data_IF_728872515313
#
_entry.id   IF_728872515313
#
_cell.length_a   1.000
_cell.length_b   1.000
_cell.length_c   1.000
_cell.angle_alpha   90.00
_cell.angle_beta   90.00
_cell.angle_gamma   90.00
#
_symmetry.space_group_name_H-M   'P 1'
#
loop_
_entity.id
_entity.type
_entity.pdbx_description
1 polymer ?
#
# COMPACT_ATOMS: atom_id res chain seq x y z
N UNK A 1 12.08 -10.21 -15.40
CA UNK A 1 11.06 -10.73 -14.09
C UNK A 1 11.33 -9.18 -13.97
N UNK A 2 9.67 -8.50 -15.04
CA UNK A 2 9.55 -7.16 -14.68
C UNK A 2 8.45 -7.04 -13.59
N UNK A 3 9.45 -6.10 -12.65
CA UNK A 3 8.64 -5.62 -11.06
C UNK A 3 7.66 -4.28 -11.86
N UNK A 4 6.45 -4.44 -12.28
CA UNK A 4 5.44 -3.45 -12.33
C UNK A 4 5.52 -2.18 -12.35
N UNK A 5 5.91 -1.09 -12.21
CA UNK A 5 6.40 0.04 -11.97
C UNK A 5 5.61 0.53 -10.76
N UNK A 6 4.45 0.51 -10.64
CA UNK A 6 3.29 0.19 -9.77
C UNK A 6 3.53 -0.28 -8.67
N UNK A 7 4.38 -1.40 -8.61
CA UNK A 7 4.82 -2.42 -7.36
C UNK A 7 5.92 -1.46 -6.77
N UNK A 8 6.90 -0.99 -7.38
CA UNK A 8 7.99 -0.40 -6.69
C UNK A 8 7.09 1.06 -6.72
N UNK A 9 6.27 1.98 -6.98
CA UNK A 9 5.40 3.05 -6.48
C UNK A 9 4.70 2.41 -5.22
N UNK A 10 4.21 1.20 -4.91
CA UNK A 10 3.27 0.92 -3.29
C UNK A 10 4.59 0.63 -2.47
N UNK A 11 5.81 0.18 -2.59
CA UNK A 11 6.57 -0.09 -1.77
C UNK A 11 7.31 1.13 -1.47
N UNK A 12 7.39 2.46 -2.13
CA UNK A 12 8.10 3.34 -1.82
C UNK A 12 6.89 4.41 -1.33
N UNK A 13 5.54 4.04 -1.15
CA UNK A 13 4.12 4.56 -0.74
C UNK A 13 4.44 4.12 0.65
N UNK A 14 4.44 2.43 0.78
CA UNK A 14 4.55 1.90 2.48
C UNK A 14 5.55 2.02 3.05
N UNK A 15 6.81 2.38 2.26
CA UNK A 15 8.00 3.28 3.44
C UNK A 15 7.74 4.39 4.07
N UNK A 16 7.54 4.94 3.00
CA UNK A 16 6.76 6.33 3.33
C UNK A 16 5.88 7.06 3.95
N UNK A 17 5.11 6.10 4.88
CA UNK A 17 4.18 6.36 5.11
C UNK A 17 4.60 7.06 7.02
N UNK A 18 3.79 7.68 7.07
CA UNK A 18 3.42 8.42 8.68
C UNK A 18 3.42 7.10 9.77
N UNK A 19 3.76 7.09 10.76
CA UNK A 19 3.97 6.29 11.89
C UNK A 19 2.60 5.78 12.28
N UNK A 20 1.48 6.62 12.43
CA UNK A 20 0.15 5.99 12.45
C UNK A 20 -0.38 4.61 11.32
N UNK A 21 0.12 5.05 10.04
CA UNK A 21 -0.22 4.67 9.04
C UNK A 21 0.62 3.10 9.05
N UNK A 22 1.69 3.11 9.85
CA UNK A 22 2.94 2.08 9.84
C UNK A 22 2.30 1.23 10.59
N UNK A 23 1.87 1.35 12.15
CA UNK A 23 0.97 1.14 13.24
C UNK A 23 -0.05 -0.01 12.32
N UNK A 24 -1.04 0.51 11.19
CA UNK A 24 -2.42 -0.01 10.85
C UNK A 24 -1.62 -1.08 9.79
N UNK A 25 -1.08 -0.33 9.22
CA UNK A 25 -0.66 -1.63 8.47
C UNK A 25 -0.08 -3.11 9.25
N UNK A 26 0.43 -2.56 10.11
CA UNK A 26 1.28 -3.86 10.87
C UNK A 26 0.11 -4.98 11.45
N UNK A 27 -1.20 -4.20 12.11
CA UNK A 27 -2.28 -4.56 12.86
C UNK A 27 -2.53 -5.71 11.88
N UNK A 28 -2.72 -4.93 10.67
CA UNK A 28 -3.80 -5.65 9.40
C UNK A 28 -2.47 -7.29 9.22
N UNK A 29 -1.05 -7.11 9.33
CA UNK A 29 -0.15 -7.97 8.62
C UNK A 29 0.01 -8.82 10.01
N UNK A 30 -0.76 -8.68 11.24
CA UNK A 30 -0.34 -9.68 12.43
C UNK A 30 -1.59 -10.62 12.38
N UNK A 31 -2.60 -9.33 12.31
CA UNK A 31 -4.04 -10.58 11.81
C UNK A 31 -3.92 -11.74 10.66
N UNK A 32 -3.28 -11.35 9.66
CA UNK A 32 -3.05 -12.12 8.23
C UNK A 32 -2.68 -13.16 9.10
N UNK A 33 -1.20 -13.42 9.45
CA UNK A 33 -0.64 -14.04 10.40
C UNK A 33 -0.97 -14.75 11.27
N UNK A 34 -1.93 -14.52 11.91
CA UNK A 34 -2.76 -15.24 13.08
C UNK A 34 -3.78 -16.16 12.33
N UNK A 35 -4.05 -15.79 10.88
CA UNK A 35 -4.70 -16.87 9.90
C UNK A 35 -4.40 -17.60 9.19
N UNK A 36 -3.13 -17.45 8.61
CA UNK A 36 -2.60 -17.68 7.26
C UNK A 36 -1.19 -18.44 7.67
N UNK A 37 -0.27 -17.87 8.87
CA UNK A 37 0.73 -18.32 9.01
C UNK A 37 1.82 -17.55 7.73
N UNK A 38 1.00 -16.20 7.28
CA UNK A 38 1.80 -15.26 6.36
C UNK A 38 2.01 -14.11 6.80
N UNK A 39 3.48 -13.70 6.77
CA UNK A 39 3.48 -12.35 7.42
C UNK A 39 3.18 -11.60 6.03
N UNK A 40 2.20 -11.38 5.33
CA UNK A 40 1.78 -10.40 4.03
C UNK A 40 0.62 -9.67 4.12
N UNK A 41 0.27 -8.95 3.25
CA UNK A 41 -0.93 -9.11 2.42
C UNK A 41 -0.71 -9.09 1.16
N UNK A 42 -0.62 -9.79 0.88
CA UNK A 42 -0.34 -10.20 -0.52
C UNK A 42 -1.28 -9.88 -2.06
N UNK A 43 -2.43 -9.58 -1.39
CA UNK A 43 -2.81 -8.88 -2.80
C UNK A 43 -3.18 -7.40 -2.92
N UNK A 44 -2.88 -7.11 -4.04
CA UNK A 44 -2.85 -5.55 -3.75
C UNK A 44 -3.76 -5.21 -5.30
N UNK A 45 -3.99 -3.94 -5.20
CA UNK A 45 -4.89 -3.21 -6.18
C UNK A 45 -4.39 -1.67 -5.99
N UNK A 46 -3.68 -1.11 -6.84
CA UNK A 46 -3.61 0.39 -7.45
C UNK A 46 -4.21 0.85 -7.98
N UNK A 47 -5.10 2.05 -7.68
CA UNK A 47 -6.00 3.03 -8.27
C UNK A 47 -5.03 4.10 -8.58
N UNK A 48 -4.69 4.34 -9.66
CA UNK A 48 -3.48 5.77 -10.33
C UNK A 48 -4.94 6.89 -10.75
N UNK A 49 -4.78 7.43 -10.29
CA UNK A 49 -5.17 9.23 -10.81
C UNK A 49 -4.10 9.88 -11.09
N UNK A 50 -4.64 11.14 -12.18
CA UNK A 50 -3.50 12.29 -11.85
C UNK A 50 -2.90 12.36 -11.20
N UNK A 51 -3.74 12.88 -9.83
CA UNK A 51 -3.10 13.51 -8.28
C UNK A 51 -2.61 12.60 -7.69
N UNK A 52 -2.49 11.45 -8.04
CA UNK A 52 -1.45 10.56 -6.73
C UNK A 52 -2.24 8.75 -7.39
N UNK A 53 -1.94 8.38 -6.24
CA UNK A 53 -1.79 6.73 -6.19
C UNK A 53 -2.58 6.14 -4.76
N UNK A 54 -3.87 5.33 -5.18
CA UNK A 54 -4.46 4.82 -4.23
C UNK A 54 -4.38 3.08 -3.90
N UNK A 55 -3.38 2.92 -3.37
CA UNK A 55 -2.87 1.81 -2.88
C UNK A 55 -4.14 0.40 -2.05
N UNK A 56 -4.59 -0.47 -2.40
CA UNK A 56 -5.19 -1.48 -1.54
C UNK A 56 -4.44 -2.78 -1.34
N UNK A 57 -4.27 -3.21 -0.34
CA UNK A 57 -3.91 -4.54 0.44
C UNK A 57 -5.13 -5.05 1.20
N UNK A 58 -4.60 -6.72 0.69
CA UNK A 58 -5.45 -7.72 0.67
C UNK A 58 -5.00 -8.73 1.04
N UNK A 59 -5.69 -9.15 2.63
CA UNK A 59 -5.07 -10.59 3.34
C UNK A 59 -6.29 -11.51 3.19
N UNK A 60 -6.50 -12.29 4.27
CA UNK A 60 -7.14 -13.26 4.80
C UNK A 60 -8.18 -12.54 6.22
N UNK A 61 -9.23 -12.16 5.74
CA UNK A 61 -10.07 -11.15 6.44
C UNK A 61 -9.38 -10.02 6.83
N UNK A 62 -8.51 -9.84 6.38
CA UNK A 62 -7.68 -8.15 7.07
C UNK A 62 -7.50 -7.52 5.56
N UNK A 63 -7.38 -6.05 5.49
CA UNK A 63 -7.14 -5.16 4.58
C UNK A 63 -6.58 -3.87 5.17
N UNK A 64 -5.68 -3.39 3.88
CA UNK A 64 -4.91 -1.89 4.37
C UNK A 64 -5.27 -1.42 2.90
N UNK A 65 -5.54 -0.26 3.26
CA UNK A 65 -5.20 1.24 2.28
C UNK A 65 -4.97 2.36 2.55
N UNK A 66 -4.21 3.16 1.68
CA UNK A 66 -3.55 3.98 2.07
C UNK A 66 -3.48 4.71 0.38
N UNK A 67 -2.96 6.24 0.39
CA UNK A 67 -3.43 7.28 -0.63
C UNK A 67 -1.89 8.13 -0.15
N UNK A 68 -1.51 8.16 -1.52
CA UNK A 68 -0.28 9.04 -1.83
C UNK A 68 -0.96 10.48 -2.93
N UNK A 69 -0.69 11.39 -2.43
CA UNK A 69 -0.32 12.54 -3.61
C UNK A 69 0.60 12.57 -4.58
N UNK A 70 0.76 12.79 -5.93
CA UNK A 70 2.11 13.04 -6.43
C UNK A 70 1.85 14.33 -6.38
N UNK A 71 3.02 15.10 -6.35
CA UNK A 71 3.72 16.30 -6.33
C UNK A 71 4.94 16.45 -6.50
N UNK A 72 4.81 17.10 -8.32
CA UNK A 72 5.91 16.53 -9.11
C UNK A 72 6.91 15.95 -8.84
N UNK A 73 6.21 14.34 -9.08
CA UNK A 73 7.25 13.06 -8.50
C UNK A 73 7.71 13.03 -7.55
N UNK A 74 7.13 13.97 -6.80
CA UNK A 74 7.16 13.40 -4.96
C UNK A 74 5.95 13.01 -4.61
N UNK A 75 5.95 11.87 -3.88
CA UNK A 75 5.26 10.85 -3.32
C UNK A 75 4.77 11.16 -1.64
N UNK A 76 3.75 12.07 -1.25
CA UNK A 76 3.10 12.24 -0.04
C UNK A 76 2.24 11.47 0.34
N UNK A 77 2.37 10.48 1.45
CA UNK A 77 1.46 9.70 1.87
C UNK A 77 0.40 11.41 3.10
N UNK A 78 -0.82 10.61 2.82
CA UNK A 78 -1.91 11.45 2.94
C UNK A 78 -2.43 10.44 4.31
N UNK A 79 -2.54 11.42 5.51
CA UNK A 79 -3.61 10.44 6.41
C UNK A 79 -4.97 9.46 5.65
N UNK A 80 -5.62 10.68 5.32
CA UNK A 80 -6.67 10.34 4.12
C UNK A 80 -6.76 10.46 2.57
N UNK A 81 -7.57 9.63 1.89
CA UNK A 81 -7.76 9.67 0.82
C UNK A 81 -8.91 10.93 0.71
N UNK A 82 -8.14 11.88 -0.34
CA UNK A 82 -9.26 13.04 -0.95
C UNK A 82 -10.50 12.36 -1.49
N UNK A 83 -11.49 13.42 -1.62
CA UNK A 83 -13.21 12.43 -2.07
C UNK A 83 -12.75 12.13 -3.41
N UNK A 84 -13.08 11.48 -4.02
CA UNK A 84 -13.03 10.83 -5.38
C UNK A 84 -13.66 11.61 -6.33
N UNK A 85 -14.48 12.19 -6.06
CA UNK A 85 -14.74 13.73 -7.28
C UNK A 85 -14.16 14.41 -7.38
N UNK A 86 -12.41 14.84 -6.72
CA UNK A 86 -11.85 15.59 -6.93
C UNK A 86 -10.56 14.86 -7.39
N UNK A 87 -10.61 13.53 -7.97
CA UNK A 87 -9.41 12.89 -8.15
C UNK A 87 -9.80 11.81 -9.96
N UNK A 88 -9.01 12.31 -10.98
CA UNK A 88 -9.13 12.10 -12.26
C UNK A 88 -8.15 10.61 -12.17
N UNK A 89 -9.69 9.49 -12.15
CA UNK A 89 -8.80 8.39 -12.23
C UNK A 89 -8.43 7.63 -13.87
N UNK A 90 -7.35 7.51 -14.13
CA UNK A 90 -6.29 6.74 -15.37
C UNK A 90 -6.42 5.37 -15.40
N UNK A 91 -6.50 5.06 -14.71
CA UNK A 91 -6.35 3.38 -14.78
C UNK A 91 -6.32 2.66 -13.23
N UNK A 92 -6.87 1.33 -13.06
CA UNK A 92 -6.73 0.37 -11.67
C UNK A 92 -5.41 -0.76 -12.55
N UNK A 93 -4.73 -1.21 -11.67
CA UNK A 93 -3.95 -2.35 -11.38
C UNK A 93 -4.13 -3.25 -10.46
N UNK A 94 -5.02 -4.11 -10.70
CA UNK A 94 -5.25 -4.99 -9.94
C UNK A 94 -4.63 -6.60 -9.74
N UNK A 95 -3.21 -6.52 -10.47
CA UNK A 95 -2.41 -7.31 -10.67
C UNK A 95 -1.13 -7.39 -9.57
N UNK A 96 -1.02 -6.65 -8.59
CA UNK A 96 -0.23 -6.85 -7.63
C UNK A 96 0.25 -7.73 -6.57
N UNK A 97 1.44 -8.36 -6.63
CA UNK A 97 1.35 -9.72 -5.18
C UNK A 97 2.70 -8.85 -4.73
N UNK A 98 2.40 -9.31 -3.81
CA UNK A 98 3.10 -8.81 -2.47
C UNK A 98 3.82 -10.56 -1.49
N UNK A 99 4.95 -10.40 -1.07
CA UNK A 99 5.60 -10.96 -0.75
C UNK A 99 5.95 -10.90 1.18
N UNK A 100 6.27 -11.91 2.22
CA UNK A 100 6.37 -11.62 3.12
C UNK A 100 7.82 -10.59 3.28
N UNK A 101 8.87 -11.06 1.86
CA UNK A 101 9.83 -9.91 2.62
C UNK A 101 9.87 -8.60 1.93
N UNK A 102 8.83 -8.42 1.37
CA UNK A 102 8.31 -6.94 0.69
C UNK A 102 7.78 -6.30 1.81
N UNK A 103 7.40 -7.20 2.99
CA UNK A 103 6.69 -6.39 4.94
C UNK A 103 7.74 -6.30 5.23
N UNK A 104 8.85 -7.14 5.00
CA UNK A 104 9.86 -7.54 6.43
C UNK A 104 10.60 -6.42 6.17
N UNK A 105 11.21 -5.76 5.12
CA UNK A 105 12.27 -4.77 4.42
C UNK A 105 11.67 -2.70 4.91
N UNK A 106 9.80 -2.88 5.62
CA UNK A 106 9.13 -2.32 5.97
C UNK A 106 9.77 -1.22 7.06
N UNK A 107 10.69 -2.18 7.56
CA UNK A 107 10.76 -2.04 9.13
C UNK A 107 9.86 -1.85 10.02
N UNK A 108 8.65 -2.71 10.20
CA UNK A 108 7.44 -2.63 10.95
C UNK A 108 7.92 -2.71 12.10
N UNK A 109 8.94 -2.89 12.69
CA UNK A 109 9.14 -3.83 14.42
C UNK A 109 9.57 -2.76 14.96
N UNK A 110 10.52 -1.71 14.61
CA UNK A 110 10.80 -0.79 15.27
C UNK A 110 10.49 0.75 15.60
N UNK A 111 9.12 0.04 16.13
CA UNK A 111 8.40 1.52 16.98
C UNK A 111 7.58 0.93 17.90
#
# INVERSE_FOLDING_TARGET
MHCSSNKKIALEMLSNMPKSKKITLKKAVIRNWDFTSTYALPYGTMTVYKEGFYLRLEGTKCQFSVYASDNDGTLIVLKKKPNEKFLNRLYVDSGLKFSESDFMQLSLMES
#
